data_IF_669919719161
#
_entry.id   IF_669919719161
#
_cell.length_a   1.000
_cell.length_b   1.000
_cell.length_c   1.000
_cell.angle_alpha   90.00
_cell.angle_beta   90.00
_cell.angle_gamma   90.00
#
_symmetry.space_group_name_H-M   'P 1'
#
loop_
_entity.id
_entity.type
_entity.pdbx_description
1 polymer ?
#
# COMPACT_ATOMS: atom_id res chain seq x y z
N UNK A 1 17.94 -62.25 -26.93
CA UNK A 1 17.79 -60.59 -27.66
C UNK A 1 16.79 -59.90 -27.14
N UNK A 2 16.70 -59.05 -27.22
CA UNK A 2 15.52 -57.68 -26.65
C UNK A 2 15.57 -57.43 -25.22
N UNK A 3 16.68 -56.95 -24.75
CA UNK A 3 16.31 -55.39 -23.73
C UNK A 3 15.40 -54.56 -23.78
N UNK A 4 14.49 -54.70 -22.67
CA UNK A 4 13.48 -53.70 -22.37
C UNK A 4 13.98 -52.66 -21.15
N UNK A 5 13.99 -51.62 -21.58
CA UNK A 5 14.44 -50.39 -21.27
C UNK A 5 13.59 -49.73 -20.19
N UNK A 6 13.85 -49.59 -18.87
CA UNK A 6 12.92 -49.11 -17.82
C UNK A 6 12.94 -47.82 -17.98
N UNK A 7 12.62 -46.99 -18.74
CA UNK A 7 12.63 -45.27 -19.05
C UNK A 7 12.09 -44.52 -18.15
N UNK A 8 12.89 -43.77 -17.28
CA UNK A 8 12.49 -42.92 -16.38
C UNK A 8 11.48 -41.61 -16.69
N UNK A 9 10.41 -41.95 -15.84
CA UNK A 9 9.81 -40.83 -15.73
C UNK A 9 10.01 -39.62 -14.89
N UNK A 10 11.30 -38.72 -15.49
CA UNK A 10 11.45 -37.97 -15.23
C UNK A 10 10.76 -36.58 -15.08
N UNK A 11 9.44 -36.28 -14.31
CA UNK A 11 8.61 -35.57 -13.83
C UNK A 11 9.26 -34.45 -13.58
N UNK A 12 9.96 -33.32 -14.53
CA UNK A 12 10.19 -32.17 -14.40
C UNK A 12 8.99 -31.19 -13.86
N UNK A 13 9.25 -30.75 -12.44
CA UNK A 13 8.57 -30.20 -11.46
C UNK A 13 9.09 -28.27 -11.78
N UNK A 14 8.16 -27.92 -12.90
CA UNK A 14 8.57 -26.77 -13.06
C UNK A 14 7.66 -25.94 -12.04
N UNK A 15 8.95 -25.54 -10.98
CA UNK A 15 8.49 -25.12 -10.12
C UNK A 15 8.01 -23.29 -10.25
N UNK A 16 6.61 -23.30 -9.96
CA UNK A 16 6.09 -21.88 -10.56
C UNK A 16 6.86 -20.73 -9.82
N UNK A 17 8.31 -20.18 -10.15
CA UNK A 17 8.49 -19.14 -9.92
C UNK A 17 7.59 -17.97 -10.13
N UNK A 18 6.79 -17.79 -9.25
CA UNK A 18 5.81 -16.35 -9.46
C UNK A 18 6.91 -15.07 -9.25
N UNK A 19 7.41 -14.83 -10.02
CA UNK A 19 7.93 -12.85 -9.78
C UNK A 19 7.01 -12.13 -9.41
N UNK A 20 6.86 -12.08 -8.08
CA UNK A 20 5.79 -10.99 -7.55
C UNK A 20 6.71 -9.38 -8.02
N UNK A 21 5.99 -8.88 -8.68
CA UNK A 21 6.42 -7.41 -9.24
C UNK A 21 5.91 -6.46 -7.65
N UNK A 22 7.12 -5.87 -6.78
CA UNK A 22 6.07 -5.18 -5.92
C UNK A 22 5.56 -4.04 -6.77
N UNK A 23 4.50 -3.53 -6.37
CA UNK A 23 3.83 -2.47 -6.52
C UNK A 23 4.63 -1.07 -6.53
N UNK A 24 4.28 -0.26 -7.39
CA UNK A 24 4.83 1.32 -7.38
C UNK A 24 4.30 2.22 -6.54
N UNK A 25 4.71 1.87 -4.76
CA UNK A 25 3.70 3.02 -4.17
C UNK A 25 3.81 4.64 -4.47
N UNK A 26 4.65 5.03 -5.33
CA UNK A 26 4.19 6.22 -5.52
C UNK A 26 3.10 6.74 -6.67
N UNK A 27 3.27 5.66 -7.86
CA UNK A 27 1.84 5.30 -8.82
C UNK A 27 0.76 5.30 -7.73
N UNK A 28 0.81 4.45 -6.69
CA UNK A 28 -0.53 4.45 -6.02
C UNK A 28 -0.96 5.34 -5.22
N UNK A 29 0.17 6.34 -4.85
CA UNK A 29 0.01 7.44 -4.11
C UNK A 29 -0.96 8.51 -4.88
N UNK A 30 -0.44 8.17 -6.19
CA UNK A 30 -0.55 9.90 -7.64
C UNK A 30 -2.23 9.13 -7.58
N UNK A 31 -2.95 7.89 -8.17
CA UNK A 31 -3.43 7.60 -7.91
C UNK A 31 -4.99 7.44 -7.03
N UNK A 32 -4.38 7.49 -6.08
CA UNK A 32 -5.67 7.03 -5.08
C UNK A 32 -5.12 8.02 -3.87
N UNK A 33 -3.89 8.24 -3.50
CA UNK A 33 -3.86 9.48 -2.30
C UNK A 33 -4.17 10.90 -2.62
N UNK A 34 -3.35 11.16 -3.54
CA UNK A 34 -2.55 12.57 -4.12
C UNK A 34 -4.21 13.55 -4.34
N UNK A 35 -5.45 13.35 -4.62
CA UNK A 35 -6.43 13.97 -4.67
C UNK A 35 -6.89 14.84 -3.79
N UNK A 36 -6.59 14.22 -2.11
CA UNK A 36 -7.25 14.92 -0.87
C UNK A 36 -5.71 15.34 -0.13
N UNK A 37 -4.50 14.69 -0.43
CA UNK A 37 -3.50 14.74 0.04
C UNK A 37 -2.13 15.68 -0.44
N UNK A 38 -2.86 16.07 -1.91
CA UNK A 38 -2.31 17.14 -2.60
C UNK A 38 -0.81 16.36 -2.73
N UNK A 39 -0.28 17.23 -4.34
CA UNK A 39 0.98 16.88 -4.44
C UNK A 39 1.86 16.34 -3.93
N UNK A 40 2.91 15.25 -4.01
CA UNK A 40 4.24 14.97 -3.60
C UNK A 40 3.32 14.68 -1.68
N UNK A 41 2.59 14.85 -0.94
CA UNK A 41 2.15 14.78 0.52
C UNK A 41 1.92 16.43 0.55
N UNK A 42 1.93 17.14 0.34
CA UNK A 42 2.08 18.67 1.04
C UNK A 42 0.53 18.85 1.61
N UNK A 43 -0.66 18.04 1.48
CA UNK A 43 -1.64 18.15 2.51
C UNK A 43 -2.56 18.83 1.70
N UNK A 44 -3.63 19.64 1.47
CA UNK A 44 -4.84 20.44 1.22
C UNK A 44 -5.89 20.70 2.51
N UNK A 45 -6.84 21.66 2.20
CA UNK A 45 -8.08 21.91 2.93
C UNK A 45 -8.55 20.54 3.23
N UNK A 46 -8.71 19.64 2.26
CA UNK A 46 -9.49 17.96 2.64
C UNK A 46 -8.94 17.29 3.41
N UNK A 47 -7.36 17.29 3.62
CA UNK A 47 -6.16 16.31 4.42
C UNK A 47 -4.77 16.59 4.82
N UNK A 48 -4.90 16.00 5.66
CA UNK A 48 -3.34 16.89 6.02
C UNK A 48 -2.16 16.88 5.33
N UNK A 49 -0.71 17.03 5.56
CA UNK A 49 -0.08 16.68 4.65
C UNK A 49 0.52 15.19 5.48
N UNK A 50 1.67 14.59 4.55
CA UNK A 50 2.76 13.48 4.64
C UNK A 50 3.62 14.13 4.73
N UNK A 51 4.31 15.50 4.46
CA UNK A 51 5.14 15.47 4.74
C UNK A 51 5.46 16.21 6.39
N UNK A 52 6.67 15.31 6.84
CA UNK A 52 7.32 15.91 8.18
C UNK A 52 5.50 15.11 8.99
N UNK A 53 4.93 14.37 9.04
CA UNK A 53 3.69 14.05 10.02
C UNK A 53 4.27 12.97 10.44
N UNK A 54 4.12 13.43 11.80
CA UNK A 54 4.95 12.55 13.48
C UNK A 54 4.23 11.02 13.26
N UNK A 55 3.12 11.36 13.19
CA UNK A 55 1.43 9.77 13.57
C UNK A 55 2.61 9.01 12.26
N UNK A 56 2.34 9.45 10.76
CA UNK A 56 3.19 8.33 9.72
C UNK A 56 4.26 7.57 10.12
N UNK A 57 5.51 8.77 10.65
CA UNK A 57 6.75 8.52 11.07
C UNK A 57 7.02 7.21 11.86
N UNK A 58 6.02 7.34 13.19
CA UNK A 58 6.09 6.44 14.37
C UNK A 58 5.06 5.57 14.44
N UNK A 59 3.92 5.58 13.28
CA UNK A 59 2.17 4.16 13.57
C UNK A 59 3.25 3.08 12.61
N UNK A 60 3.36 1.97 13.21
CA UNK A 60 3.78 0.72 12.17
C UNK A 60 2.78 0.53 11.51
N UNK A 61 3.36 -0.19 10.07
CA UNK A 61 2.80 -0.77 9.29
C UNK A 61 1.04 -1.19 9.42
N UNK A 62 1.31 -1.93 10.56
CA UNK A 62 -0.24 -2.07 10.82
C UNK A 62 -1.56 -1.12 10.86
N UNK A 63 -1.20 -0.33 11.85
CA UNK A 63 -1.83 0.98 12.30
C UNK A 63 -2.61 1.82 11.26
N UNK A 64 -0.79 2.02 10.12
CA UNK A 64 -1.32 2.63 8.76
C UNK A 64 -2.24 1.49 8.56
N UNK A 65 -2.19 0.84 7.54
CA UNK A 65 -2.89 -0.73 7.41
C UNK A 65 -4.08 -0.29 7.55
N UNK A 66 -4.52 -0.29 8.42
CA UNK A 66 -6.01 0.00 9.41
C UNK A 66 -7.25 1.39 9.06
N UNK A 67 -5.94 2.42 9.07
CA UNK A 67 -6.38 3.84 8.75
C UNK A 67 -6.73 3.52 7.19
N UNK A 68 -5.92 3.42 6.37
CA UNK A 68 -5.97 3.15 4.78
C UNK A 68 -7.58 2.10 4.69
N UNK A 69 -7.76 1.14 5.29
CA UNK A 69 -8.64 0.05 4.54
C UNK A 69 -9.78 0.43 6.01
N UNK A 70 -9.88 1.07 6.85
CA UNK A 70 -10.81 0.92 7.52
C UNK A 70 -11.33 2.71 7.60
N UNK A 71 -10.63 3.73 7.03
CA UNK A 71 -10.79 5.02 7.10
C UNK A 71 -10.79 5.53 8.45
N UNK A 72 -10.98 7.06 8.22
CA UNK A 72 -11.29 8.03 10.05
C UNK A 72 -11.87 8.89 10.03
N UNK A 73 -13.10 9.03 11.14
CA UNK A 73 -13.87 10.32 10.80
C UNK A 73 -13.18 11.17 10.94
N UNK A 74 -13.52 12.62 10.61
CA UNK A 74 -13.00 13.49 10.07
C UNK A 74 -13.83 15.03 11.26
N UNK A 75 -14.40 15.90 10.74
CA UNK A 75 -14.65 16.72 11.86
C UNK A 75 -15.88 16.75 12.49
N UNK A 76 -16.34 15.48 12.24
CA UNK A 76 -17.42 15.01 12.94
C UNK A 76 -16.84 14.00 14.05
N UNK A 77 -15.80 14.04 14.45
CA UNK A 77 -15.49 13.71 15.72
C UNK A 77 -13.98 14.47 16.06
N UNK A 78 -12.87 13.90 15.72
CA UNK A 78 -11.91 14.80 16.00
C UNK A 78 -10.68 15.57 15.44
N UNK A 79 -11.49 15.95 14.43
CA UNK A 79 -10.31 16.69 13.20
C UNK A 79 -10.98 17.60 12.46
N UNK A 80 -11.65 18.45 13.30
CA UNK A 80 -11.99 19.39 13.13
C UNK A 80 -11.99 20.63 12.25
N UNK A 81 -10.76 20.70 11.87
CA UNK A 81 -10.41 21.54 10.59
C UNK A 81 -10.43 20.79 9.44
N UNK A 82 -10.51 19.32 9.23
CA UNK A 82 -10.62 18.87 7.95
C UNK A 82 -12.46 18.41 7.78
N UNK A 83 -13.20 19.37 6.66
CA UNK A 83 -14.31 19.11 6.95
C UNK A 83 -15.17 17.56 6.48
N UNK A 84 -14.03 16.82 6.09
CA UNK A 84 -14.61 15.42 5.61
C UNK A 84 -13.62 14.45 5.95
N UNK A 85 -14.33 12.74 6.71
CA UNK A 85 -12.88 12.10 7.30
C UNK A 85 -12.57 11.93 6.15
N UNK A 86 -11.37 10.64 6.57
CA UNK A 86 -10.69 9.92 5.50
C UNK A 86 -11.63 8.81 4.73
N UNK A 87 -12.20 8.28 3.76
CA UNK A 87 -12.45 7.13 2.97
C UNK A 87 -12.03 5.89 3.41
N UNK A 88 -12.54 4.72 3.97
CA UNK A 88 -12.00 3.36 3.74
C UNK A 88 -11.28 3.15 2.15
N UNK A 89 -9.91 2.72 1.92
CA UNK A 89 -9.90 2.91 0.87
C UNK A 89 -9.68 1.18 0.04
N UNK A 90 -9.96 0.86 -0.85
CA UNK A 90 -9.83 -0.43 -1.34
C UNK A 90 -8.74 -0.18 -2.02
N UNK A 91 -7.41 -1.15 -1.39
CA UNK A 91 -6.13 -1.33 -1.91
C UNK A 91 -5.68 -3.06 -2.54
N UNK A 92 -5.53 -3.40 -2.41
CA UNK A 92 -4.55 -4.87 -2.43
C UNK A 92 -3.76 -4.76 -1.84
N UNK A 93 -2.73 -5.97 -0.73
CA UNK A 93 -2.12 -5.69 0.04
C UNK A 93 -0.81 -5.29 -0.32
N UNK A 94 -0.35 -5.63 -1.76
CA UNK A 94 1.07 -5.39 -2.12
C UNK A 94 1.06 -4.07 -2.28
N UNK A 95 -0.42 -3.42 -2.92
CA UNK A 95 -0.15 -1.97 -3.14
C UNK A 95 -0.51 -0.91 -1.88
N UNK A 96 -0.93 -1.31 -0.64
CA UNK A 96 -1.11 -0.82 0.47
C UNK A 96 0.31 -1.09 0.73
N UNK A 97 0.97 -2.23 1.29
CA UNK A 97 2.31 -2.02 1.21
C UNK A 97 3.55 -1.31 0.89
N UNK A 98 3.01 -0.80 -0.28
CA UNK A 98 3.94 0.02 -1.26
C UNK A 98 3.75 1.29 -0.85
N UNK A 99 2.44 1.86 -0.75
CA UNK A 99 2.06 3.18 -0.89
C UNK A 99 1.77 3.44 0.77
N UNK A 100 2.37 2.60 1.98
CA UNK A 100 2.76 2.77 3.19
C UNK A 100 4.20 3.26 2.82
N UNK A 101 5.23 2.53 2.78
CA UNK A 101 6.47 2.69 2.49
C UNK A 101 6.54 4.17 1.89
N UNK A 102 6.30 4.63 0.42
CA UNK A 102 6.21 6.06 0.02
C UNK A 102 5.42 7.05 0.90
N UNK A 103 4.37 6.89 1.65
CA UNK A 103 4.35 7.78 2.77
C UNK A 103 5.04 7.86 4.19
N UNK A 104 5.68 6.83 4.71
CA UNK A 104 6.61 7.25 5.19
C UNK A 104 8.09 7.88 4.80
N UNK A 105 8.63 7.48 3.53
CA UNK A 105 9.32 8.30 2.50
C UNK A 105 9.04 9.78 2.73
N UNK A 106 7.81 10.00 2.15
CA UNK A 106 7.32 11.29 2.04
C UNK A 106 7.33 12.15 3.72
N UNK A 107 7.40 11.28 5.08
CA UNK A 107 7.27 11.92 6.17
C UNK A 107 8.07 11.91 6.69
N UNK A 108 9.84 11.39 6.29
CA UNK A 108 10.87 11.92 6.83
C UNK A 108 11.24 13.66 6.76
#
# INVERSE_FOLDING_TARGET
>A
MKRMIAGFAAVLAVGSFTLAFAADGAAVYKSKCMACHGPEGKGSALAPAMVGNEYIKTATEQELTDVIMKGREGAAKKYKQYAIGMPAQQLAADETKAVIAYMKDLAK
#
